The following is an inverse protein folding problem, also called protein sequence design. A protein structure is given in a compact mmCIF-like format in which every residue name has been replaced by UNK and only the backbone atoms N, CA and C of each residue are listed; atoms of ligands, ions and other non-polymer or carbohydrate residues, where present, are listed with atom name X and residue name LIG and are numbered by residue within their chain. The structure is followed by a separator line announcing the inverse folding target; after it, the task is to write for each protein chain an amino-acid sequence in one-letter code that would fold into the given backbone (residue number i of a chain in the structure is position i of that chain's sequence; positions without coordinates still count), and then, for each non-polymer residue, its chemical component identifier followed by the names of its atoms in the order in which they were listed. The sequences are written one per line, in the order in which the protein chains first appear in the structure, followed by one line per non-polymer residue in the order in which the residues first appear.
data_IF_389296030681
#
_entry.id   IF_389296030681
#
_cell.length_a   1.000
_cell.length_b   1.000
_cell.length_c   1.000
_cell.angle_alpha   90.00
_cell.angle_beta   90.00
_cell.angle_gamma   90.00
#
_symmetry.space_group_name_H-M   'P 1'
#
loop_
_entity.id
_entity.type
_entity.pdbx_description
1 polymer ?
#
# COMPACT_ATOMS: atom_id res chain seq x y z
N UNK A 1 -34.10 9.56 -23.92
CA UNK A 1 -35.12 9.91 -22.86
C UNK A 1 -34.07 9.66 -21.57
N UNK A 2 -33.15 10.37 -20.89
CA UNK A 2 -32.85 9.52 -20.00
C UNK A 2 -33.35 10.21 -18.58
N UNK A 3 -34.42 9.79 -17.87
CA UNK A 3 -34.54 10.47 -16.58
C UNK A 3 -33.68 10.36 -15.35
N UNK A 4 -33.46 12.00 -15.03
CA UNK A 4 -32.09 12.27 -14.54
C UNK A 4 -32.52 11.79 -12.71
N UNK A 5 -32.02 11.56 -12.10
CA UNK A 5 -31.19 11.72 -10.97
C UNK A 5 -32.68 12.27 -9.76
N UNK A 6 -32.39 11.00 -8.91
CA UNK A 6 -32.86 11.15 -7.03
C UNK A 6 -31.65 10.55 -6.41
N UNK A 7 -30.73 12.23 -5.95
CA UNK A 7 -29.88 12.24 -5.19
C UNK A 7 -29.98 11.63 -3.80
N UNK A 8 -28.89 10.13 -3.60
CA UNK A 8 -28.66 9.25 -2.44
C UNK A 8 -27.60 8.49 -2.61
N UNK A 9 -26.59 8.49 -3.60
CA UNK A 9 -25.17 8.09 -4.11
C UNK A 9 -24.20 8.78 -3.47
N UNK A 10 -24.06 8.35 -2.15
CA UNK A 10 -23.26 9.45 -1.79
C UNK A 10 -22.64 8.29 0.02
N UNK A 11 -23.18 7.13 -0.11
CA UNK A 11 -22.78 6.17 0.96
C UNK A 11 -22.74 5.02 0.45
N UNK A 12 -23.55 4.29 -0.37
CA UNK A 12 -23.05 2.76 -0.95
C UNK A 12 -21.89 2.45 -1.41
N UNK A 13 -21.22 2.90 -2.08
CA UNK A 13 -20.00 2.73 -2.60
C UNK A 13 -18.51 2.81 -1.35
N UNK A 14 -18.93 2.60 0.00
CA UNK A 14 -18.08 2.84 0.61
C UNK A 14 -17.84 0.94 1.53
N UNK A 15 -16.85 0.70 0.47
CA UNK A 15 -16.40 -0.63 0.67
C UNK A 15 -15.42 -0.72 1.50
N UNK A 16 -15.84 -1.02 2.84
CA UNK A 16 -14.52 -0.96 4.08
C UNK A 16 -13.48 -1.95 3.21
N UNK A 17 -12.11 -1.12 4.30
CA UNK A 17 -10.94 -2.05 3.86
C UNK A 17 -11.22 -3.71 4.22
N UNK A 18 -10.89 -4.55 3.57
CA UNK A 18 -11.24 -5.84 4.36
C UNK A 18 -10.17 -6.00 5.59
N UNK A 19 -11.07 -6.57 6.67
CA UNK A 19 -10.92 -6.76 7.68
C UNK A 19 -9.61 -8.06 7.58
N UNK A 20 -8.18 -7.30 7.55
CA UNK A 20 -7.05 -8.65 7.58
C UNK A 20 -7.10 -9.69 8.96
N UNK A 21 -7.50 -11.07 8.96
CA UNK A 21 -7.03 -12.10 9.70
C UNK A 21 -5.25 -11.29 9.62
N UNK A 22 -4.51 -10.95 10.51
CA UNK A 22 -2.80 -10.59 10.88
C UNK A 22 -2.05 -11.97 10.59
N UNK A 23 -1.62 -11.79 8.87
CA UNK A 23 -0.14 -12.08 8.63
C UNK A 23 0.74 -11.03 9.36
N UNK A 24 1.57 -12.25 10.09
CA UNK A 24 2.61 -11.93 11.47
C UNK A 24 3.76 -10.41 10.68
N UNK A 25 3.83 -9.93 9.26
CA UNK A 25 4.60 -9.33 9.26
C UNK A 25 4.39 -8.47 7.38
N UNK A 26 3.56 -8.23 7.13
CA UNK A 26 2.50 -7.46 6.02
C UNK A 26 1.60 -6.09 7.05
N UNK A 27 2.42 -5.26 6.31
CA UNK A 27 1.16 -3.43 6.39
C UNK A 27 0.45 -3.82 5.39
N UNK A 28 -0.71 -3.39 5.53
CA UNK A 28 -2.12 -2.79 4.65
C UNK A 28 -1.41 -1.81 3.60
N UNK A 29 -0.42 -1.08 3.78
CA UNK A 29 0.39 -0.73 2.72
C UNK A 29 0.90 -1.60 1.82
N UNK A 30 2.01 -2.55 2.43
CA UNK A 30 2.91 -3.20 1.60
C UNK A 30 2.26 -4.10 0.74
N UNK A 31 1.01 -4.68 1.13
CA UNK A 31 0.16 -5.11 0.17
C UNK A 31 -0.30 -4.50 -0.97
N UNK A 32 -0.78 -3.53 -0.63
CA UNK A 32 -1.34 -2.34 -1.78
C UNK A 32 0.18 -1.72 -2.98
N UNK A 33 1.25 -1.61 -2.30
CA UNK A 33 2.48 -2.10 -2.68
C UNK A 33 2.95 -2.39 -3.56
N UNK A 34 2.59 -4.20 -3.22
CA UNK A 34 3.08 -5.17 -4.00
C UNK A 34 2.53 -5.43 -4.87
N UNK A 35 0.28 -5.03 -4.90
CA UNK A 35 -0.20 -4.85 -6.12
C UNK A 35 0.16 -3.89 -7.27
N UNK A 36 0.08 -2.86 -7.03
CA UNK A 36 0.75 -1.72 -7.95
C UNK A 36 1.54 -2.39 -8.57
N UNK A 37 2.77 -2.38 -7.60
CA UNK A 37 4.06 -2.81 -8.67
C UNK A 37 3.84 -4.10 -9.37
N UNK A 38 3.11 -4.71 -9.46
CA UNK A 38 2.71 -6.23 -10.22
C UNK A 38 1.93 -5.48 -11.66
N UNK A 39 1.43 -4.56 -11.30
CA UNK A 39 0.49 -3.77 -12.36
C UNK A 39 1.27 -2.58 -12.85
N UNK A 40 2.35 -2.43 -12.57
CA UNK A 40 3.74 -1.27 -13.26
C UNK A 40 4.39 -1.43 -14.63
N UNK A 41 3.50 -2.78 -14.65
CA UNK A 41 4.28 -3.22 -16.45
C UNK A 41 3.29 -2.77 -17.93
N UNK A 42 3.38 -3.56 -18.62
CA UNK A 42 2.18 -3.37 -19.81
C UNK A 42 1.00 -3.88 -19.54
N UNK A 43 0.46 -3.96 -18.10
CA UNK A 43 -0.49 -4.41 -17.43
C UNK A 43 -0.36 -5.84 -16.81
N UNK A 44 -1.19 -6.13 -15.90
CA UNK A 44 -1.22 -7.06 -15.11
C UNK A 44 -2.80 -8.16 -15.38
N UNK A 45 -3.07 -9.20 -15.52
CA UNK A 45 -3.67 -10.02 -15.11
C UNK A 45 -4.22 -10.56 -13.75
N UNK A 46 -5.59 -10.47 -13.36
CA UNK A 46 -6.61 -11.02 -12.10
C UNK A 46 -5.36 -11.74 -11.18
N UNK A 47 -5.10 -13.10 -11.85
CA UNK A 47 -4.20 -13.82 -11.39
C UNK A 47 -2.83 -13.47 -10.98
N UNK A 48 -2.30 -12.99 -11.81
CA UNK A 48 -0.60 -11.92 -11.57
C UNK A 48 -0.94 -11.27 -10.57
N UNK A 49 -1.98 -10.71 -10.11
CA UNK A 49 -1.98 -9.59 -9.11
C UNK A 49 -2.31 -10.18 -7.66
N UNK A 50 -3.23 -11.65 -7.87
CA UNK A 50 -3.38 -12.28 -7.02
C UNK A 50 -2.23 -13.50 -6.46
N UNK A 51 -1.24 -13.57 -6.99
CA UNK A 51 0.17 -13.99 -6.93
C UNK A 51 0.78 -13.40 -6.42
N UNK A 52 1.12 -12.21 -7.10
CA UNK A 52 2.28 -11.28 -6.22
C UNK A 52 1.90 -11.14 -5.11
N UNK A 53 1.08 -10.72 -4.23
CA UNK A 53 0.70 -10.14 -2.59
C UNK A 53 1.55 -11.23 -1.96
N UNK A 54 2.00 -12.78 -2.54
CA UNK A 54 2.20 -13.53 -1.56
C UNK A 54 1.31 -13.46 -0.62
N UNK A 55 0.05 -13.37 -0.66
CA UNK A 55 -1.53 -13.70 0.10
C UNK A 55 -2.25 -14.93 0.02
N UNK A 56 -3.14 -15.37 0.64
CA UNK A 56 -4.08 -16.14 0.33
C UNK A 56 -4.90 -15.88 -0.70
N UNK A 57 -4.87 -16.43 -2.00
CA UNK A 57 -5.89 -15.77 -3.01
C UNK A 57 -7.64 -14.83 -2.73
N UNK A 58 -7.68 -15.01 -1.74
CA UNK A 58 -9.35 -14.81 -1.15
C UNK A 58 -9.12 -13.20 -0.85
N UNK A 59 -8.09 -13.35 0.07
CA UNK A 59 -6.99 -11.39 0.64
C UNK A 59 -7.21 -10.82 -1.03
N UNK A 60 -6.17 -11.29 -1.69
CA UNK A 60 -6.10 -10.37 -2.67
C UNK A 60 -7.25 -9.71 -3.51
N UNK A 61 -8.44 -10.64 -3.95
CA UNK A 61 -9.78 -10.53 -4.34
C UNK A 61 -10.54 -9.70 -3.91
N UNK A 62 -10.37 -9.03 -2.73
CA UNK A 62 -11.15 -8.10 -1.88
C UNK A 62 -10.15 -6.93 -2.01
N UNK A 63 -9.13 -6.49 -2.27
CA UNK A 63 -8.23 -5.52 -2.04
C UNK A 63 -8.15 -5.03 -3.93
N UNK A 64 -8.58 -5.88 -4.82
CA UNK A 64 -8.98 -5.61 -6.28
C UNK A 64 -10.07 -4.49 -6.03
N UNK A 65 -10.94 -4.69 -5.88
CA UNK A 65 -12.19 -3.71 -5.88
C UNK A 65 -11.76 -2.66 -5.07
N UNK A 66 -11.19 -2.41 -4.09
CA UNK A 66 -10.95 -1.37 -3.52
C UNK A 66 -9.93 -0.83 -4.01
N UNK A 67 -8.80 -0.75 -5.14
CA UNK A 67 -7.72 -0.41 -5.86
C UNK A 67 -8.30 0.15 -6.91
N UNK A 68 -9.26 -0.71 -7.08
CA UNK A 68 -10.16 0.11 -8.36
C UNK A 68 -11.17 1.30 -7.98
N UNK A 69 -11.88 1.44 -7.14
CA UNK A 69 -12.86 2.35 -6.20
C UNK A 69 -12.11 3.61 -5.94
N UNK A 70 -10.56 3.31 -5.89
CA UNK A 70 -10.00 4.55 -5.82
C UNK A 70 -9.30 4.90 -6.65
N UNK A 71 -9.27 4.26 -7.66
CA UNK A 71 -8.47 4.99 -9.43
C UNK A 71 -6.57 4.31 -9.08
N UNK A 72 -6.75 3.33 -8.44
CA UNK A 72 -5.25 3.33 -8.46
C UNK A 72 -5.23 2.11 -9.62
N UNK A 73 -5.98 1.32 -9.86
CA UNK A 73 -6.00 0.72 -10.92
C UNK A 73 -7.04 0.72 -11.63
N UNK A 74 -6.88 0.69 -13.34
CA UNK A 74 -7.45 0.73 -14.24
C UNK A 74 -7.88 -0.92 -14.58
N UNK A 75 -9.32 -1.42 -15.09
CA UNK A 75 -9.49 -2.69 -15.63
C UNK A 75 -9.60 -2.08 -17.06
N UNK A 76 -8.60 -2.80 -18.21
CA UNK A 76 -9.32 -2.66 -19.51
C UNK A 76 -10.37 -3.41 -20.23
N UNK A 77 -11.54 -3.36 -20.18
CA UNK A 77 -12.35 -4.23 -20.84
C UNK A 77 -12.11 -4.97 -21.92
N UNK A 78 -11.50 -4.50 -23.02
CA UNK A 78 -11.25 -4.93 -23.74
C UNK A 78 -9.92 -6.27 -23.80
N UNK A 79 -8.82 -6.03 -23.03
CA UNK A 79 -7.81 -6.78 -22.59
C UNK A 79 -8.15 -7.74 -21.32
N UNK A 80 -8.53 -7.28 -20.79
CA UNK A 80 -9.37 -7.79 -19.17
C UNK A 80 -7.73 -7.70 -18.50
N UNK A 81 -6.86 -6.46 -18.86
CA UNK A 81 -5.85 -6.44 -17.93
C UNK A 81 -6.04 -5.25 -16.95
N UNK A 82 -5.41 -5.35 -15.80
CA UNK A 82 -4.66 -3.87 -15.02
C UNK A 82 -4.18 -3.32 -15.03
N UNK A 83 -4.21 -2.36 -15.26
CA UNK A 83 -3.61 -1.30 -15.41
C UNK A 83 -3.38 0.13 -14.42
N UNK A 84 -1.87 0.55 -14.11
CA UNK A 84 -1.66 1.24 -13.43
C UNK A 84 -2.36 3.03 -13.80
N UNK A 85 -3.39 3.70 -12.63
CA UNK A 85 -3.43 4.75 -13.71
C UNK A 85 -1.96 5.87 -13.06
N UNK A 86 -2.23 7.22 -13.34
CA UNK A 86 -1.24 8.31 -12.41
C UNK A 86 -1.14 8.69 -11.38
N UNK A 87 -2.03 8.37 -10.72
CA UNK A 87 -2.60 8.28 -9.23
C UNK A 87 -2.15 6.88 -8.35
N UNK A 88 -1.93 5.79 -8.98
CA UNK A 88 -1.83 4.56 -8.37
C UNK A 88 -0.07 4.50 -8.67
N UNK A 89 0.31 4.89 -9.60
CA UNK A 89 1.88 5.37 -9.39
C UNK A 89 2.33 6.50 -8.84
N UNK A 90 2.19 7.84 -8.42
CA UNK A 90 2.32 8.07 -7.53
C UNK A 90 2.01 7.55 -5.89
N UNK A 91 1.01 7.27 -5.80
CA UNK A 91 0.94 6.00 -5.09
C UNK A 91 2.47 5.18 -4.31
N UNK A 92 2.60 4.71 -5.18
CA UNK A 92 3.38 3.39 -5.27
C UNK A 92 5.31 4.46 -4.97
N UNK A 93 5.53 5.59 -5.91
CA UNK A 93 6.46 6.30 -5.80
C UNK A 93 6.30 6.59 -3.91
N UNK A 94 5.33 7.14 -3.72
CA UNK A 94 5.29 7.44 -2.34
C UNK A 94 5.97 6.49 -1.44
N UNK A 95 5.00 5.99 -1.59
CA UNK A 95 5.33 4.32 -0.65
C UNK A 95 6.70 3.83 -0.51
N UNK A 96 7.41 4.03 -2.20
CA UNK A 96 8.70 3.42 -2.07
C UNK A 96 9.54 4.98 -1.08
N UNK A 97 9.82 5.99 -1.57
CA UNK A 97 10.37 6.66 -0.27
C UNK A 97 10.34 6.70 0.27
N UNK A 98 9.26 6.39 0.92
CA UNK A 98 8.85 6.07 2.86
C UNK A 98 9.63 5.31 3.36
N UNK A 99 9.52 3.68 2.06
CA UNK A 99 10.04 2.34 2.64
C UNK A 99 11.72 2.82 2.44
N UNK A 100 12.18 3.65 1.67
CA UNK A 100 13.67 4.04 2.07
C UNK A 100 13.80 5.23 3.03
N UNK A 101 13.15 5.85 3.37
CA UNK A 101 13.31 6.65 4.66
C UNK A 101 13.34 6.10 6.00
N UNK A 102 11.96 4.93 5.83
CA UNK A 102 12.50 3.84 7.01
C UNK A 102 13.31 3.01 7.49
N UNK A 103 14.24 2.27 6.07
CA UNK A 103 15.05 1.19 5.87
C UNK A 103 16.48 2.36 6.27
N UNK A 104 16.33 4.01 5.91
CA UNK A 104 17.96 4.56 6.33
C UNK A 104 17.50 4.79 7.96
N UNK A 105 16.36 4.91 8.60
CA UNK A 105 16.24 5.39 10.02
C UNK A 105 16.49 4.01 10.37
N UNK A 106 16.45 2.56 10.33
CA UNK A 106 16.84 1.85 10.70
C UNK A 106 18.20 1.97 11.48
N UNK A 107 19.12 2.21 10.66
CA UNK A 107 20.56 2.87 11.18
C UNK A 107 21.16 4.00 12.14
N UNK A 108 20.04 4.65 12.10
CA UNK A 108 20.03 5.87 13.24
C UNK A 108 19.33 5.62 14.51
N UNK A 109 20.45 4.62 15.60
CA UNK A 109 20.59 4.83 17.06
C UNK A 109 20.74 6.38 17.34
N UNK A 110 19.69 6.88 17.99
CA UNK A 110 19.50 7.80 18.52
C UNK A 110 20.45 7.86 20.40
N UNK A 111 21.67 8.16 19.64
CA UNK A 111 22.45 8.46 21.21
C UNK A 111 21.79 9.63 21.23
N UNK A 112 20.40 9.57 22.34
CA UNK A 112 20.44 10.65 22.94
C UNK A 112 22.03 10.63 23.92
N UNK A 113 22.66 11.90 23.96
CA UNK A 113 23.54 12.21 24.39
C UNK A 113 23.05 12.22 26.05
N UNK A 114 23.94 11.23 26.98
CA UNK A 114 24.18 11.65 28.18
C UNK A 114 25.73 12.23 28.37
N UNK A 115 25.48 13.69 28.19
CA UNK A 115 26.51 14.41 28.66
C UNK A 115 26.94 13.78 29.85
N UNK A 116 28.65 14.00 30.73
CA UNK A 116 29.36 13.64 31.16
C UNK A 116 28.05 13.69 32.68
N UNK A 117 28.57 12.87 33.93
CA UNK A 117 28.69 13.42 35.14
C UNK A 117 30.16 12.40 35.66
N UNK A 118 31.16 13.84 35.69
CA UNK A 118 32.43 13.71 35.62
C UNK A 118 32.32 12.78 37.69
N UNK A 119 33.28 11.76 37.39
CA UNK A 119 33.70 11.46 39.01
C UNK A 119 34.89 11.06 38.92
N UNK A 120 35.78 12.59 39.00
CA UNK A 120 37.10 12.55 39.52
C UNK A 120 37.69 11.00 40.93
N UNK A 121 38.11 10.33 40.33
CA UNK A 121 38.50 10.21 42.11
C UNK A 121 40.12 9.61 41.84
N UNK A 122 41.11 10.16 42.07
CA UNK A 122 42.36 9.70 42.89
C UNK A 122 42.55 7.84 42.46
N UNK A 123 43.72 8.06 42.02
CA UNK A 123 44.88 7.10 42.58
C UNK A 123 46.22 7.82 43.03
N UNK A 124 46.83 8.25 44.24
CA UNK A 124 48.01 8.53 45.40
C UNK A 124 48.86 7.27 44.72
#
# INVERSE_FOLDING_TARGET
MFPLKCLSLSLLEYNPPPRLKRTKYRSRSDIIAALLRAASGPGARKSRLVFSAYLSGAQVREYIPFLEGRQFLRRDPSTNLFRLTDKGKQALDLYEKMAEVFRDNAGIGFTSGVEGIGTSRRTD
#
